data_IF_024391613033
#
_entry.id   IF_024391613033
#
_cell.length_a   1.000
_cell.length_b   1.000
_cell.length_c   1.000
_cell.angle_alpha   90.00
_cell.angle_beta   90.00
_cell.angle_gamma   90.00
#
_symmetry.space_group_name_H-M   'P 1'
#
loop_
_entity.id
_entity.type
_entity.pdbx_description
1 polymer ?
#
# COMPACT_ATOMS: atom_id res chain seq x y z
N UNK A 1 -30.93 -12.72 12.07
CA UNK A 1 -29.34 -12.53 11.71
C UNK A 1 -29.67 -12.76 10.27
N UNK A 2 -28.75 -12.10 9.43
CA UNK A 2 -28.34 -12.72 8.29
C UNK A 2 -26.81 -12.33 8.13
N UNK A 3 -26.17 -13.48 7.60
CA UNK A 3 -24.35 -13.65 7.86
C UNK A 3 -24.23 -12.91 6.49
N UNK A 4 -23.55 -11.63 6.30
CA UNK A 4 -23.13 -11.40 4.79
C UNK A 4 -21.57 -12.22 4.47
N UNK A 5 -22.08 -13.17 3.93
CA UNK A 5 -20.87 -13.96 3.08
C UNK A 5 -20.42 -13.28 1.74
N UNK A 6 -19.36 -12.28 2.46
CA UNK A 6 -18.51 -11.56 1.39
C UNK A 6 -17.73 -12.78 0.80
N UNK A 7 -17.74 -13.15 -0.67
CA UNK A 7 -17.15 -14.11 -0.71
C UNK A 7 -15.46 -14.22 -1.20
N UNK A 8 -14.42 -15.04 -0.10
CA UNK A 8 -12.97 -14.97 -0.06
C UNK A 8 -13.08 -15.39 -1.80
N UNK A 9 -13.86 -15.55 -3.22
CA UNK A 9 -13.02 -15.15 -4.36
C UNK A 9 -12.19 -14.30 -4.95
N UNK A 10 -13.09 -12.96 -4.21
CA UNK A 10 -12.10 -11.94 -4.68
C UNK A 10 -10.65 -11.23 -3.77
N UNK A 11 -10.35 -12.35 -3.20
CA UNK A 11 -8.64 -12.79 -2.46
C UNK A 11 -7.74 -13.11 -3.30
N UNK A 12 -8.45 -14.34 -4.19
CA UNK A 12 -7.59 -14.95 -5.30
C UNK A 12 -6.92 -14.43 -6.29
N UNK A 13 -7.94 -13.23 -6.69
CA UNK A 13 -7.39 -12.87 -7.73
C UNK A 13 -6.90 -11.12 -8.44
N UNK A 14 -6.34 -10.76 -7.07
CA UNK A 14 -5.43 -9.69 -6.61
C UNK A 14 -3.77 -9.76 -7.25
N UNK A 15 -3.80 -11.05 -7.61
CA UNK A 15 -2.51 -11.69 -8.05
C UNK A 15 -1.73 -11.43 -8.93
N UNK A 16 -2.61 -10.89 -10.21
CA UNK A 16 -1.91 -11.46 -11.24
C UNK A 16 -1.22 -9.76 -11.99
N UNK A 17 -1.31 -8.62 -11.13
CA UNK A 17 -1.55 -7.22 -11.47
C UNK A 17 -0.37 -6.36 -10.37
N UNK A 18 0.09 -6.62 -9.49
CA UNK A 18 1.20 -6.06 -8.91
C UNK A 18 2.33 -5.77 -9.83
N UNK A 19 2.61 -7.17 -10.48
CA UNK A 19 3.98 -7.06 -11.12
C UNK A 19 3.45 -6.39 -12.60
N UNK A 20 2.45 -5.12 -12.35
CA UNK A 20 2.32 -4.59 -13.14
C UNK A 20 2.70 -2.72 -12.92
N UNK A 21 2.24 -2.75 -11.42
CA UNK A 21 2.52 -1.42 -10.60
C UNK A 21 4.25 -1.29 -10.33
N UNK A 22 4.54 -3.21 -9.80
CA UNK A 22 6.14 -3.04 -9.20
C UNK A 22 6.80 -4.03 -10.30
N UNK A 23 8.00 -2.91 -10.65
CA UNK A 23 9.09 -3.58 -11.86
C UNK A 23 10.47 -3.23 -11.21
N UNK A 24 11.34 -3.92 -11.48
CA UNK A 24 13.00 -3.50 -11.16
C UNK A 24 13.90 -3.53 -12.45
N UNK A 25 14.43 -2.28 -13.29
CA UNK A 25 15.45 -2.58 -13.79
C UNK A 25 16.74 -3.33 -13.40
N UNK A 26 16.85 -3.66 -12.13
CA UNK A 26 17.93 -4.77 -12.17
C UNK A 26 17.37 -5.59 -10.52
N UNK A 27 17.04 -6.50 -10.91
CA UNK A 27 16.96 -7.61 -9.78
C UNK A 27 18.37 -7.64 -8.86
N UNK A 28 18.90 -7.56 -7.84
CA UNK A 28 20.23 -7.64 -7.09
C UNK A 28 20.40 -9.17 -6.72
N UNK A 29 18.96 -9.68 -6.30
CA UNK A 29 19.32 -11.12 -6.07
C UNK A 29 19.45 -11.98 -7.19
N UNK A 30 19.29 -11.42 -8.88
CA UNK A 30 20.08 -12.04 -9.45
C UNK A 30 21.46 -12.26 -10.21
N UNK A 31 22.40 -10.59 -10.17
CA UNK A 31 22.59 -9.95 -10.80
C UNK A 31 23.05 -8.35 -10.10
N UNK A 32 24.97 -8.46 -10.64
CA UNK A 32 24.78 -6.88 -9.36
C UNK A 32 25.05 -5.74 -9.92
N UNK A 33 23.72 -4.86 -9.47
CA UNK A 33 23.47 -3.69 -10.22
C UNK A 33 24.26 -2.55 -9.44
N UNK A 34 23.76 -1.60 -10.35
CA UNK A 34 24.49 -0.03 -9.93
C UNK A 34 24.11 0.12 -8.28
N UNK A 35 24.57 0.83 -7.69
CA UNK A 35 24.50 2.03 -6.39
C UNK A 35 22.98 2.82 -5.79
N UNK A 36 22.47 2.77 -5.44
CA UNK A 36 21.02 3.11 -5.67
C UNK A 36 21.40 4.91 -4.43
N UNK A 37 20.65 5.80 -5.27
CA UNK A 37 21.45 7.17 -4.61
C UNK A 37 20.47 7.35 -3.52
N UNK A 38 21.08 7.61 -2.08
CA UNK A 38 20.66 7.52 -1.31
C UNK A 38 19.86 9.33 -0.98
N UNK A 39 18.88 8.92 0.59
CA UNK A 39 18.61 10.22 0.23
C UNK A 39 19.38 10.89 1.41
N UNK A 40 19.68 10.17 2.48
CA UNK A 40 20.46 10.31 3.71
C UNK A 40 19.76 11.85 4.54
N UNK A 41 18.97 11.89 4.53
CA UNK A 41 18.18 13.16 5.28
C UNK A 41 16.99 13.19 5.77
N UNK A 42 16.38 14.30 6.47
CA UNK A 42 14.91 14.66 6.22
C UNK A 42 14.52 15.45 5.13
N UNK A 43 13.60 15.07 4.34
CA UNK A 43 13.10 16.39 3.48
C UNK A 43 11.91 16.06 3.46
N UNK A 44 11.01 17.71 3.18
CA UNK A 44 9.76 17.90 3.29
C UNK A 44 9.61 18.50 1.78
N UNK A 45 8.73 18.18 1.12
CA UNK A 45 7.97 18.65 -0.19
C UNK A 45 6.67 18.83 -0.01
N UNK A 46 6.52 20.17 -0.18
CA UNK A 46 5.27 21.00 -0.34
C UNK A 46 5.11 21.52 -1.67
N UNK A 47 3.86 20.49 -2.47
CA UNK A 47 3.30 20.35 -4.14
C UNK A 47 2.52 21.63 -3.75
N UNK A 48 2.18 22.00 -3.23
CA UNK A 48 1.23 23.62 -3.66
C UNK A 48 2.09 24.53 -3.81
N UNK A 49 3.49 24.50 -3.87
CA UNK A 49 4.57 25.39 -4.67
C UNK A 49 4.74 24.88 -6.25
N UNK A 50 3.92 23.71 -6.43
CA UNK A 50 4.32 23.14 -7.74
C UNK A 50 5.48 21.80 -8.12
N UNK A 51 5.62 21.30 -8.87
CA UNK A 51 5.88 20.28 -8.90
C UNK A 51 7.63 19.87 -8.37
N UNK A 52 7.97 19.27 -7.74
CA UNK A 52 9.44 19.18 -7.09
C UNK A 52 10.44 18.04 -8.41
N UNK A 53 12.17 18.58 -7.90
CA UNK A 53 12.94 18.04 -8.69
C UNK A 53 12.95 16.79 -7.46
N UNK A 54 12.80 16.35 -7.25
CA UNK A 54 13.17 15.38 -6.07
C UNK A 54 12.60 14.25 -6.43
N UNK A 55 11.47 14.71 -7.19
CA UNK A 55 10.96 13.23 -8.05
C UNK A 55 10.60 13.41 -9.55
N UNK A 56 10.66 12.24 -10.34
CA UNK A 56 10.41 12.55 -11.71
C UNK A 56 9.17 11.26 -12.05
N UNK A 57 8.32 12.09 -13.49
CA UNK A 57 7.67 11.36 -13.85
C UNK A 57 7.73 10.04 -14.51
N UNK A 58 7.05 8.85 -14.26
CA UNK A 58 7.19 7.98 -15.15
C UNK A 58 6.60 8.22 -16.72
N UNK A 59 7.20 7.28 -17.59
CA UNK A 59 6.29 7.15 -18.76
C UNK A 59 4.83 7.28 -18.97
N UNK A 60 4.40 7.66 -20.41
CA UNK A 60 3.17 8.03 -19.95
C UNK A 60 2.22 8.61 -19.24
N UNK A 61 2.77 9.51 -17.90
CA UNK A 61 2.42 10.64 -16.75
C UNK A 61 1.99 12.15 -17.58
N UNK A 62 1.25 12.71 -17.53
CA UNK A 62 1.38 14.28 -17.37
C UNK A 62 0.30 14.76 -16.12
N UNK A 63 0.87 15.61 -15.65
CA UNK A 63 0.59 15.94 -14.23
C UNK A 63 -0.10 17.39 -14.58
N UNK A 64 -1.01 17.64 -13.32
CA UNK A 64 -1.61 18.72 -13.25
C UNK A 64 -1.19 19.67 -12.02
N UNK A 65 -1.09 20.97 -12.13
CA UNK A 65 -0.86 21.62 -10.52
C UNK A 65 -2.06 22.50 -10.28
N UNK A 66 -2.09 22.42 -8.75
CA UNK A 66 -3.68 23.19 -8.39
C UNK A 66 -2.98 23.98 -7.00
N UNK A 67 -3.65 24.82 -6.35
CA UNK A 67 -3.38 25.30 -5.35
C UNK A 67 -3.45 24.51 -3.81
N UNK A 68 -3.75 23.03 -4.07
CA UNK A 68 -4.00 22.33 -3.26
C UNK A 68 -3.12 21.37 -3.47
N UNK A 69 -2.24 20.76 -4.69
CA UNK A 69 -1.31 20.50 -4.58
C UNK A 69 -1.00 19.78 -6.24
N UNK A 70 0.26 18.79 -6.33
CA UNK A 70 -0.01 18.03 -7.78
C UNK A 70 -1.21 17.17 -7.95
N UNK A 71 -2.00 17.14 -8.77
CA UNK A 71 -2.90 15.88 -9.40
C UNK A 71 -2.61 15.42 -10.70
N UNK A 72 -3.29 13.93 -10.03
CA UNK A 72 -3.04 12.81 -10.90
C UNK A 72 -4.56 12.56 -11.77
N UNK A 73 -4.60 12.64 -12.87
CA UNK A 73 -5.42 13.36 -13.03
C UNK A 73 -6.01 11.63 -14.43
N UNK A 74 -7.14 11.07 -14.74
CA UNK A 74 -7.72 10.28 -15.57
C UNK A 74 -8.45 10.36 -16.28
N UNK A 75 -8.66 11.02 -17.02
CA UNK A 75 -9.34 11.07 -18.58
C UNK A 75 -9.42 9.78 -19.30
N UNK A 76 -8.84 8.59 -19.50
CA UNK A 76 -9.21 7.83 -20.23
C UNK A 76 -8.24 6.28 -19.62
N UNK A 77 -8.75 5.25 -20.14
CA UNK A 77 -8.87 4.10 -19.63
C UNK A 77 -7.27 3.87 -19.58
N UNK A 78 -6.60 4.35 -20.43
CA UNK A 78 -5.38 4.01 -20.25
C UNK A 78 -3.91 4.99 -19.31
N UNK A 79 -4.51 5.56 -18.67
CA UNK A 79 -3.54 6.31 -17.96
C UNK A 79 -3.30 6.17 -17.05
N UNK A 80 -2.23 5.96 -16.11
CA UNK A 80 -1.75 5.58 -14.89
C UNK A 80 -0.82 6.87 -14.28
N UNK A 81 -1.22 7.90 -14.12
CA UNK A 81 -0.34 9.37 -14.48
C UNK A 81 0.56 9.00 -12.87
N UNK A 82 2.18 8.82 -13.00
CA UNK A 82 3.11 8.14 -11.41
C UNK A 82 4.16 9.34 -11.56
N UNK A 83 4.46 9.75 -10.43
CA UNK A 83 6.15 9.96 -9.94
C UNK A 83 6.97 9.00 -9.08
N UNK A 84 7.61 9.16 -9.39
CA UNK A 84 9.11 8.27 -8.83
C UNK A 84 10.31 9.22 -8.24
N UNK A 85 10.40 8.82 -6.76
CA UNK A 85 11.78 9.43 -5.98
C UNK A 85 12.76 9.43 -6.64
N UNK A 86 13.77 10.69 -6.88
CA UNK A 86 14.83 10.34 -7.26
C UNK A 86 16.60 10.19 -6.60
N UNK A 87 15.61 9.25 -5.61
CA UNK A 87 16.34 8.72 -4.47
C UNK A 87 15.51 7.81 -3.88
N UNK A 88 16.36 6.56 -2.67
CA UNK A 88 15.60 6.12 -2.15
C UNK A 88 16.29 6.05 -0.56
N UNK A 89 15.27 5.52 0.50
CA UNK A 89 15.44 5.64 1.71
C UNK A 89 15.66 4.60 2.38
N UNK A 90 16.25 3.91 3.38
CA UNK A 90 16.22 2.71 3.73
C UNK A 90 16.10 2.66 6.05
N UNK A 91 15.28 2.29 5.75
CA UNK A 91 14.49 2.22 7.07
C UNK A 91 14.39 4.41 7.34
N UNK A 92 13.45 4.37 8.37
CA UNK A 92 13.02 5.56 8.87
C UNK A 92 11.64 6.08 8.69
N UNK A 93 11.16 6.90 8.05
CA UNK A 93 9.65 7.06 8.14
C UNK A 93 9.17 7.60 6.51
N UNK A 94 7.68 7.95 6.07
CA UNK A 94 7.45 8.61 4.94
C UNK A 94 5.90 9.06 5.60
N UNK A 95 5.88 9.88 4.81
CA UNK A 95 4.51 10.49 5.45
C UNK A 95 3.78 11.45 4.20
N UNK A 96 2.70 11.65 3.88
CA UNK A 96 1.86 11.80 2.46
C UNK A 96 0.82 12.07 2.93
N UNK A 97 0.46 13.64 2.43
CA UNK A 97 -0.88 14.45 2.48
C UNK A 97 -1.78 14.30 1.28
N UNK A 98 -2.50 13.41 1.08
CA UNK A 98 -3.44 13.65 0.02
C UNK A 98 -4.99 13.16 0.22
N UNK A 99 -5.94 13.69 -1.05
CA UNK A 99 -7.26 12.97 -1.27
C UNK A 99 -6.68 12.22 -2.22
N UNK A 100 -7.51 11.38 -2.46
CA UNK A 100 -7.56 9.97 -3.79
C UNK A 100 -8.44 10.62 -4.20
N UNK A 101 -8.19 9.85 -5.57
CA UNK A 101 -9.44 9.78 -6.84
C UNK A 101 -10.50 9.13 -6.41
N UNK A 102 -11.83 9.69 -7.28
CA UNK A 102 -13.01 9.05 -6.80
C UNK A 102 -13.25 7.84 -8.10
N UNK A 103 -14.42 6.91 -8.15
CA UNK A 103 -14.94 6.32 -9.16
C UNK A 103 -14.76 4.71 -9.15
N UNK A 104 -15.77 3.61 -9.41
CA UNK A 104 -15.27 2.59 -9.50
C UNK A 104 -14.01 2.53 -10.69
N UNK A 105 -13.19 1.34 -10.37
CA UNK A 105 -12.31 0.72 -11.32
C UNK A 105 -11.15 1.79 -11.17
N UNK A 106 -11.15 2.91 -10.45
CA UNK A 106 -10.16 3.97 -10.29
C UNK A 106 -9.30 4.16 -9.32
N UNK A 107 -8.13 3.69 -8.75
CA UNK A 107 -7.14 3.15 -8.10
C UNK A 107 -5.87 4.79 -7.72
N UNK A 108 -6.09 4.83 -6.57
CA UNK A 108 -5.12 5.87 -6.13
C UNK A 108 -3.98 5.09 -5.23
N UNK A 109 -2.71 5.39 -5.43
CA UNK A 109 -1.57 4.32 -4.69
C UNK A 109 -0.69 5.36 -4.41
N UNK A 110 -0.01 4.87 -2.88
CA UNK A 110 1.21 5.59 -2.74
C UNK A 110 1.77 3.93 -2.05
N UNK A 111 3.45 4.13 -3.00
CA UNK A 111 4.31 2.54 -2.50
C UNK A 111 5.47 2.99 -2.16
N UNK A 112 5.80 2.24 -1.81
CA UNK A 112 7.42 2.44 -1.19
C UNK A 112 8.57 0.70 -1.69
N UNK A 113 9.02 0.77 -2.89
CA UNK A 113 9.66 -0.39 -3.85
C UNK A 113 10.84 -0.31 -3.70
N UNK A 114 11.42 -1.17 -3.67
CA UNK A 114 12.80 -1.47 -3.35
C UNK A 114 12.97 -2.01 -5.44
N UNK A 115 14.40 -2.51 -5.72
CA UNK A 115 14.80 -2.47 -6.82
C UNK A 115 15.29 -4.66 -6.56
N UNK A 116 15.11 -4.81 -5.37
CA UNK A 116 14.65 -6.32 -5.09
C UNK A 116 13.36 -6.68 -5.00
N UNK A 117 12.17 -5.93 -4.93
CA UNK A 117 10.52 -5.67 -4.79
C UNK A 117 10.29 -6.27 -3.52
N UNK A 118 10.90 -5.99 -2.80
CA UNK A 118 10.51 -5.68 -1.44
C UNK A 118 9.33 -4.11 -1.34
N UNK A 119 8.31 -4.10 -0.87
CA UNK A 119 7.20 -3.27 -1.35
C UNK A 119 6.26 -3.14 -0.11
N UNK A 120 5.57 -1.68 0.07
CA UNK A 120 4.63 -1.35 1.23
C UNK A 120 3.98 -0.33 0.40
N UNK A 121 2.67 -0.69 0.71
CA UNK A 121 1.63 0.40 -0.06
C UNK A 121 0.71 0.70 0.98
N UNK A 122 0.09 1.62 0.16
CA UNK A 122 -1.95 2.26 0.68
C UNK A 122 -2.23 2.10 -0.70
N UNK A 123 -3.52 1.68 -0.81
CA UNK A 123 -4.13 1.29 -2.07
C UNK A 123 -5.76 1.90 -1.71
N UNK A 124 -6.20 3.45 -2.66
CA UNK A 124 -7.44 3.44 -1.93
C UNK A 124 -8.17 3.07 -3.40
N UNK A 125 -9.54 2.37 -3.30
CA UNK A 125 -10.56 2.13 -4.50
C UNK A 125 -11.31 3.86 -4.32
N UNK A 126 -11.52 4.12 -5.52
CA UNK A 126 -12.02 5.55 -5.67
C UNK A 126 -13.45 4.91 -5.82
N UNK A 127 -14.38 3.98 -5.92
CA UNK A 127 -15.71 3.68 -5.10
C UNK A 127 -15.51 3.34 -3.52
N UNK A 128 -14.75 3.05 -3.01
CA UNK A 128 -15.25 3.00 -1.45
C UNK A 128 -14.92 4.36 -0.57
N UNK A 129 -15.59 4.85 -0.10
CA UNK A 129 -15.50 5.97 0.65
C UNK A 129 -15.22 6.16 2.36
N UNK A 130 -14.92 4.65 2.64
CA UNK A 130 -15.04 4.42 3.76
C UNK A 130 -13.80 3.76 4.25
N UNK A 131 -12.87 3.40 3.31
CA UNK A 131 -11.51 2.64 3.98
C UNK A 131 -10.23 2.71 2.85
N UNK A 132 -9.32 2.91 3.35
CA UNK A 132 -7.95 1.87 2.53
C UNK A 132 -7.62 0.73 2.56
N UNK A 133 -6.66 0.36 1.78
CA UNK A 133 -6.41 -0.99 1.63
C UNK A 133 -4.61 -0.23 2.19
N UNK A 134 -4.39 -1.44 2.92
CA UNK A 134 -2.36 -1.38 3.25
C UNK A 134 -2.40 -3.23 2.55
N UNK A 135 -1.07 -3.15 2.19
CA UNK A 135 -0.35 -4.19 1.54
C UNK A 135 1.04 -3.84 1.92
N UNK A 136 1.80 -5.38 1.47
CA UNK A 136 3.14 -5.94 1.51
C UNK A 136 3.71 -6.18 0.79
N UNK A 137 4.29 -6.63 -0.35
CA UNK A 137 5.29 -7.88 -0.17
C UNK A 137 7.05 -7.86 -0.45
N UNK A 138 7.43 -9.16 -0.22
CA UNK A 138 8.97 -9.26 0.38
C UNK A 138 9.65 -10.09 -1.09
N UNK A 139 10.55 -9.95 -2.09
CA UNK A 139 11.26 -10.14 -3.05
C UNK A 139 10.71 -10.31 -3.87
N UNK A 140 9.34 -9.43 -4.13
CA UNK A 140 7.83 -9.89 -5.27
C UNK A 140 7.54 -11.18 -5.18
N UNK A 141 7.33 -11.91 -3.93
CA UNK A 141 6.60 -13.02 -3.58
C UNK A 141 4.99 -12.80 -3.33
N UNK A 142 4.40 -12.94 -4.46
CA UNK A 142 2.92 -12.92 -4.82
C UNK A 142 1.96 -14.55 -4.54
N UNK A 143 2.85 -15.28 -3.92
CA UNK A 143 1.89 -16.87 -3.60
C UNK A 143 1.00 -16.70 -2.68
N UNK A 144 0.77 -15.37 -2.10
CA UNK A 144 0.19 -15.31 -1.23
C UNK A 144 -0.69 -13.98 -1.22
N UNK A 145 -1.86 -13.82 -0.66
CA UNK A 145 -3.06 -12.60 -0.69
C UNK A 145 -3.70 -12.46 0.64
N UNK A 146 -3.16 -12.98 1.71
CA UNK A 146 -3.09 -12.69 3.05
C UNK A 146 -2.22 -11.53 3.43
N UNK A 147 -1.72 -10.62 2.72
CA UNK A 147 -1.16 -9.76 3.39
C UNK A 147 -2.02 -8.08 2.97
N UNK A 148 -3.00 -8.00 2.58
CA UNK A 148 -3.69 -6.86 2.30
C UNK A 148 -4.76 -6.85 3.95
N UNK A 149 -4.82 -5.85 3.61
CA UNK A 149 -5.79 -5.73 5.13
C UNK A 149 -6.10 -3.95 4.89
N UNK A 150 -7.71 -3.86 5.36
CA UNK A 150 -8.31 -2.83 5.09
C UNK A 150 -8.44 -1.54 6.67
N UNK A 151 -8.80 -0.65 6.31
CA UNK A 151 -8.19 0.51 7.42
C UNK A 151 -9.46 1.75 7.60
N UNK A 152 -10.38 1.71 8.41
CA UNK A 152 -11.49 3.06 8.26
C UNK A 152 -10.73 4.23 8.22
N UNK A 153 -11.62 4.95 7.25
CA UNK A 153 -11.08 6.38 7.02
C UNK A 153 -12.58 7.14 6.11
N UNK A 154 -12.59 8.57 6.57
CA UNK A 154 -14.06 9.00 6.26
C UNK A 154 -13.73 9.78 5.34
N UNK A 155 -14.24 9.54 3.91
CA UNK A 155 -14.34 10.21 2.97
C UNK A 155 -13.49 10.76 2.28
N UNK A 156 -12.38 9.47 1.72
CA UNK A 156 -11.00 9.72 1.85
C UNK A 156 -10.63 10.36 0.11
N UNK A 157 -11.60 10.29 -0.34
CA UNK A 157 -11.78 11.22 -2.06
C UNK A 157 -12.08 12.81 -2.35
N UNK A 158 -12.56 13.40 -0.93
CA UNK A 158 -12.84 14.58 -0.92
C UNK A 158 -12.55 15.38 0.31
N UNK A 159 -11.48 14.70 1.51
CA UNK A 159 -10.87 15.23 2.80
C UNK A 159 -9.30 14.73 2.41
N UNK A 160 -8.55 15.61 2.64
CA UNK A 160 -7.31 15.66 2.95
C UNK A 160 -6.90 14.47 3.98
N UNK A 161 -5.65 13.62 4.01
CA UNK A 161 -5.66 12.98 5.17
C UNK A 161 -4.13 12.54 4.79
N UNK A 162 -3.39 12.47 6.54
CA UNK A 162 -2.03 12.21 6.50
C UNK A 162 -1.83 10.97 6.46
N UNK A 163 -1.24 10.21 5.43
CA UNK A 163 -1.46 8.18 5.49
C UNK A 163 0.74 8.68 5.51
N UNK A 164 0.59 7.58 6.94
CA UNK A 164 2.23 7.59 7.13
C UNK A 164 2.77 6.07 7.36
N UNK A 165 4.09 5.67 6.70
CA UNK A 165 4.50 4.53 7.37
C UNK A 165 6.11 4.91 8.24
N UNK A 166 6.01 4.10 9.43
CA UNK A 166 7.14 4.02 10.01
C UNK A 166 7.92 2.72 9.96
N UNK A 167 8.90 2.54 9.54
CA UNK A 167 9.51 1.88 8.46
C UNK A 167 10.95 1.21 9.02
N UNK A 168 11.09 0.54 10.17
CA UNK A 168 12.19 -0.59 10.80
C UNK A 168 12.69 -1.51 10.41
N UNK A 169 13.77 -1.69 11.21
CA UNK A 169 14.09 -3.67 10.73
C UNK A 169 13.27 -4.18 11.61
N UNK A 170 12.43 -3.91 12.69
CA UNK A 170 12.03 -4.86 13.84
C UNK A 170 10.40 -4.80 13.55
N UNK A 171 9.48 -3.56 12.65
CA UNK A 171 8.58 -3.65 12.58
C UNK A 171 7.93 -2.84 11.75
N UNK A 172 7.43 -2.33 10.95
CA UNK A 172 6.24 -1.54 10.27
C UNK A 172 5.10 -1.00 10.17
N UNK A 173 4.63 -0.01 10.74
CA UNK A 173 3.61 0.89 10.83
C UNK A 173 3.23 1.87 9.95
N UNK A 174 1.63 1.34 9.61
CA UNK A 174 1.11 2.17 8.71
C UNK A 174 0.07 2.85 10.10
N UNK A 175 -0.34 4.50 9.59
CA UNK A 175 -0.96 5.73 10.24
C UNK A 175 -1.74 6.28 9.45
N UNK A 176 -3.27 6.94 9.80
CA UNK A 176 -3.68 7.60 9.37
C UNK A 176 -4.02 8.63 10.30
N UNK A 177 -3.38 10.09 9.92
CA UNK A 177 -4.15 11.04 10.72
C UNK A 177 -3.64 10.99 12.39
N UNK A 178 -2.00 10.20 12.06
CA UNK A 178 -0.67 10.48 13.11
C UNK A 178 -1.93 9.22 14.43
N UNK A 179 -3.10 8.28 13.80
CA UNK A 179 -3.23 7.07 14.56
C UNK A 179 -2.73 5.93 14.06
N UNK A 180 -2.26 5.13 14.33
CA UNK A 180 -1.39 3.89 14.13
C UNK A 180 -2.68 2.75 13.80
N UNK A 181 -2.84 2.48 13.00
CA UNK A 181 -4.13 1.19 11.72
C UNK A 181 -3.46 0.16 11.56
N UNK A 182 -2.29 -0.43 11.60
CA UNK A 182 -1.44 -1.56 11.65
C UNK A 182 -0.24 -1.62 11.91
N UNK A 183 0.25 -2.51 12.45
CA UNK A 183 1.10 -3.05 12.58
C UNK A 183 1.76 -4.53 12.19
N UNK A 184 3.30 -4.70 11.00
CA UNK A 184 3.70 -5.64 11.19
C UNK A 184 5.23 -6.07 11.37
N UNK A 185 5.53 -6.79 12.70
CA UNK A 185 6.70 -7.11 12.72
C UNK A 185 7.38 -7.97 11.98
N UNK A 186 8.46 -7.92 12.25
CA UNK A 186 9.67 -8.77 11.57
C UNK A 186 9.15 -10.31 10.90
N UNK A 187 8.55 -10.61 12.27
CA UNK A 187 8.48 -12.43 12.31
C UNK A 187 6.64 -12.77 12.07
N UNK A 188 6.00 -12.01 11.64
CA UNK A 188 4.92 -12.32 10.74
C UNK A 188 5.18 -11.96 9.64
N UNK A 189 5.93 -11.17 9.14
CA UNK A 189 6.22 -11.42 7.61
C UNK A 189 7.07 -12.65 7.15
N UNK A 190 6.25 -14.02 7.29
CA UNK A 190 7.56 -15.22 6.87
C UNK A 190 8.55 -15.12 7.68
N UNK A 191 8.50 -15.37 9.21
CA UNK A 191 9.62 -15.32 9.99
C UNK A 191 11.13 -14.48 9.67
N UNK A 192 10.62 -13.32 8.95
CA UNK A 192 11.44 -12.23 8.54
C UNK A 192 12.17 -12.42 6.68
N UNK A 193 11.14 -13.11 6.26
CA UNK A 193 11.64 -13.97 4.73
C UNK A 193 11.30 -12.97 3.89
N UNK A 194 9.85 -12.32 4.06
CA UNK A 194 8.94 -11.10 3.42
C UNK A 194 8.82 -10.26 3.79
N UNK A 195 9.60 -10.17 5.02
CA UNK A 195 9.76 -8.76 5.47
C UNK A 195 10.54 -7.61 4.88
N UNK A 196 9.65 -6.25 4.29
CA UNK A 196 10.20 -5.28 3.78
C UNK A 196 11.51 -4.78 4.31
N UNK A 197 12.92 -4.57 3.39
CA UNK A 197 13.99 -4.30 4.51
C UNK A 197 15.15 -4.57 3.29
N UNK A 198 14.96 -3.74 2.08
CA UNK A 198 16.11 -3.99 1.64
C UNK A 198 15.62 -1.85 1.25
N UNK A 199 16.30 -1.17 0.40
CA UNK A 199 16.03 0.30 0.54
C UNK A 199 14.90 0.62 -0.67
N UNK A 200 14.11 1.57 -0.42
CA UNK A 200 13.20 1.97 -1.37
C UNK A 200 12.95 3.10 -1.74
N UNK A 201 12.61 3.40 -2.63
CA UNK A 201 11.81 4.59 -3.87
C UNK A 201 10.24 4.60 -3.41
N UNK A 202 9.90 6.26 -3.09
CA UNK A 202 8.48 6.39 -3.10
C UNK A 202 8.38 6.54 -4.48
N UNK A 203 7.13 5.95 -4.49
CA UNK A 203 6.19 6.24 -5.63
C UNK A 203 4.69 6.41 -5.31
N UNK A 204 4.07 6.93 -6.22
CA UNK A 204 2.81 7.97 -6.16
C UNK A 204 2.20 8.39 -7.39
N UNK A 205 0.97 8.17 -7.32
CA UNK A 205 0.26 7.78 -8.53
C UNK A 205 -1.18 7.23 -8.46
N UNK A 206 -2.14 7.32 -9.72
CA UNK A 206 -3.15 6.89 -9.96
C UNK A 206 -3.47 6.23 -11.46
N UNK A 207 -4.11 4.79 -11.14
CA UNK A 207 -4.39 4.13 -12.02
C UNK A 207 -5.77 3.49 -12.46
N UNK A 208 -6.20 2.60 -13.54
CA UNK A 208 -7.12 2.13 -14.15
C UNK A 208 -6.72 0.43 -13.13
N UNK A 209 -7.58 0.47 -12.78
CA UNK A 209 -7.89 -0.95 -11.98
C UNK A 209 -9.59 -2.07 -12.76
N UNK A 210 -9.98 -1.25 -12.58
CA UNK A 210 -10.97 -1.46 -13.66
C UNK A 210 -10.81 -1.36 -15.09
N UNK A 211 -9.90 -1.48 -15.79
CA UNK A 211 -10.05 -1.64 -17.51
C UNK A 211 -10.76 -3.43 -17.71
N UNK A 212 -11.46 -2.70 -19.01
CA UNK A 212 -12.15 -3.74 -19.90
C UNK A 212 -11.39 -4.96 -20.27
N UNK A 213 -9.70 -4.42 -20.12
CA UNK A 213 -8.32 -5.63 -20.60
C UNK A 213 -8.05 -6.01 -19.17
N UNK A 214 -7.82 -5.44 -18.22
CA UNK A 214 -7.97 -6.27 -17.25
C UNK A 214 -8.14 -7.70 -16.72
N UNK A 215 -7.82 -8.61 -16.09
CA UNK A 215 -7.92 -9.92 -15.17
C UNK A 215 -9.21 -9.24 -14.44
N UNK A 216 -10.68 -10.35 -14.86
CA UNK A 216 -11.55 -9.97 -13.81
C UNK A 216 -11.45 -9.85 -12.40
N UNK A 217 -10.63 -10.20 -11.37
CA UNK A 217 -10.49 -10.22 -10.21
C UNK A 217 -9.78 -9.03 -9.90
N UNK A 218 -9.05 -8.01 -10.69
CA UNK A 218 -8.48 -6.62 -9.86
C UNK A 218 -9.69 -5.68 -10.47
N UNK A 219 -10.48 -6.09 -11.60
CA UNK A 219 -11.76 -4.88 -11.98
C UNK A 219 -13.04 -5.38 -10.64
N UNK A 220 -13.28 -6.66 -10.11
CA UNK A 220 -13.70 -6.93 -8.64
C UNK A 220 -13.48 -6.11 -7.59
N UNK A 221 -11.94 -6.06 -7.66
CA UNK A 221 -11.13 -5.57 -6.31
C UNK A 221 -11.33 -4.35 -6.15
N UNK A 222 -11.31 -3.65 -7.61
CA UNK A 222 -11.52 -2.52 -8.05
C UNK A 222 -13.14 -1.52 -7.80
N UNK A 223 -13.71 -2.54 -7.18
CA UNK A 223 -15.06 -1.66 -7.04
C UNK A 223 -15.75 -1.92 -8.69
N UNK A 224 -15.67 -2.28 -9.94
CA UNK A 224 -15.80 -2.51 -11.14
C UNK A 224 -15.12 -1.48 -12.11
N UNK A 225 -15.84 -2.15 -13.24
CA UNK A 225 -15.33 -1.39 -14.28
C UNK A 225 -14.99 0.39 -14.20
N UNK A 226 -14.24 0.74 -14.79
CA UNK A 226 -14.31 2.82 -14.87
C UNK A 226 -14.85 2.79 -15.79
N UNK A 227 -15.83 4.33 -15.58
CA UNK A 227 -17.16 4.35 -16.83
C UNK A 227 -16.03 6.25 -17.28
N UNK A 228 -16.16 5.87 -18.31
CA UNK A 228 -15.54 7.54 -19.12
C UNK A 228 -16.53 7.90 -20.31
N UNK A 229 -17.65 7.64 -19.96
CA UNK A 229 -18.55 8.57 -21.17
C UNK A 229 -19.76 9.71 -20.19
N UNK A 230 -19.17 9.82 -18.89
CA UNK A 230 -19.90 10.97 -18.81
C UNK A 230 -19.36 11.92 -17.87
N UNK A 231 -18.63 12.68 -18.60
CA UNK A 231 -17.56 14.00 -17.95
C UNK A 231 -16.86 13.89 -16.63
N UNK A 232 -16.26 12.62 -16.76
CA UNK A 232 -15.62 12.29 -15.17
C UNK A 232 -14.39 13.22 -14.71
N UNK A 233 -14.59 13.30 -13.43
CA UNK A 233 -13.79 13.81 -12.46
C UNK A 233 -12.14 12.97 -11.75
N UNK A 234 -11.73 12.00 -12.50
CA UNK A 234 -11.11 11.50 -11.76
C UNK A 234 -9.65 11.88 -11.27
N UNK A 235 -9.28 12.66 -10.49
CA UNK A 235 -8.44 13.63 -9.68
C UNK A 235 -7.71 13.35 -8.15
N UNK A 236 -7.12 12.23 -8.53
CA UNK A 236 -6.14 12.39 -6.99
C UNK A 236 -5.29 13.38 -6.89
N UNK A 237 -5.32 14.06 -5.34
CA UNK A 237 -4.17 15.07 -5.35
C UNK A 237 -3.57 14.92 -4.47
N UNK A 238 -2.15 15.36 -4.23
CA UNK A 238 -1.16 15.30 -3.27
C UNK A 238 -0.23 16.60 -2.79
N UNK A 239 -0.85 17.12 -1.58
CA UNK A 239 -0.49 18.37 -1.17
C UNK A 239 1.12 18.34 -0.36
N UNK A 240 0.88 17.36 -0.11
CA UNK A 240 3.06 17.37 0.72
C UNK A 240 3.71 15.85 1.03
N UNK A 241 4.55 15.93 0.38
CA UNK A 241 4.74 14.50 1.28
C UNK A 241 6.60 14.52 2.03
N UNK A 242 6.24 13.79 3.03
CA UNK A 242 7.68 14.09 3.91
C UNK A 242 8.52 12.94 4.06
N UNK A 243 9.85 13.02 3.87
CA UNK A 243 10.47 11.64 4.04
C UNK A 243 11.79 11.46 5.49
N UNK A 244 11.92 10.88 6.33
CA UNK A 244 13.30 10.70 6.93
C UNK A 244 13.78 9.64 7.08
N UNK A 245 14.99 9.79 6.30
CA UNK A 245 15.60 9.08 6.02
C UNK A 245 16.72 8.85 7.30
N UNK A 246 16.19 6.75 8.22
CA UNK A 246 17.64 6.82 9.35
C UNK A 246 18.97 6.98 9.21
N UNK A 247 19.57 6.32 7.50
CA UNK A 247 20.89 7.06 7.56
C UNK A 247 21.58 8.49 7.62
N UNK A 248 21.08 8.93 8.05
CA UNK A 248 21.46 10.26 8.00
C UNK A 248 23.20 10.81 7.61
N UNK A 249 23.08 11.59 6.62
CA UNK A 249 24.66 11.85 5.48
C UNK A 249 25.17 10.15 4.69
N UNK A 250 24.08 9.57 4.16
CA UNK A 250 24.16 8.72 3.10
C UNK A 250 24.36 9.35 1.55
N UNK A 251 25.02 8.99 0.78
CA UNK A 251 24.97 8.98 -0.15
C UNK A 251 24.69 8.06 -1.66
N UNK A 252 24.76 6.75 -1.27
CA UNK A 252 24.62 5.72 -2.17
C UNK A 252 23.98 4.34 -0.83
N UNK A 253 23.33 3.62 -1.54
CA UNK A 253 23.12 2.68 -1.01
C UNK A 253 23.27 1.22 -1.84
N UNK A 254 24.49 -0.04 -1.52
CA UNK A 254 24.02 -0.78 -2.64
C UNK A 254 24.09 -2.14 -1.82
N UNK A 255 23.67 -3.60 -2.62
CA UNK A 255 23.67 -4.79 -1.92
C UNK A 255 24.92 -5.47 -2.31
N UNK A 256 25.48 -5.67 -1.55
CA UNK A 256 26.51 -6.33 -0.83
C UNK A 256 27.00 -7.80 -1.11
N UNK A 257 25.66 -8.58 -1.14
CA UNK A 257 25.38 -9.75 -1.55
C UNK A 257 23.80 -9.97 -2.39
N UNK A 258 23.61 -11.08 -2.49
CA UNK A 258 22.30 -11.44 -3.21
C UNK A 258 21.47 -12.05 -2.84
N UNK A 259 21.05 -11.97 -1.25
CA UNK A 259 20.38 -12.28 -0.45
C UNK A 259 19.21 -11.74 -0.16
N UNK A 260 19.13 -10.09 -0.77
CA UNK A 260 18.20 -9.28 -0.03
C UNK A 260 17.67 -9.06 1.17
N UNK A 261 18.53 -9.29 1.89
CA UNK A 261 18.85 -9.36 3.50
C UNK A 261 19.36 -7.60 3.69
N UNK A 262 18.71 -6.85 4.76
CA UNK A 262 19.38 -5.44 5.25
C UNK A 262 20.50 -5.92 5.95
N UNK A 263 21.16 -6.76 6.29
CA UNK A 263 22.52 -6.63 6.69
C UNK A 263 23.60 -6.83 5.66
N UNK A 264 22.81 -7.45 4.20
CA UNK A 264 23.52 -6.94 3.08
C UNK A 264 24.06 -5.86 2.44
N UNK A 265 22.99 -4.74 2.69
CA UNK A 265 23.06 -3.66 2.17
C UNK A 265 24.22 -3.06 2.67
N UNK A 266 24.96 -2.63 1.79
CA UNK A 266 26.61 -1.62 2.24
C UNK A 266 25.77 0.23 2.11
N UNK A 267 26.28 0.82 3.14
CA UNK A 267 26.04 2.18 2.85
C UNK A 267 27.38 3.25 2.58
N UNK A 268 27.34 4.17 1.76
CA UNK A 268 28.02 4.88 1.26
C UNK A 268 28.11 6.17 1.46
N UNK A 269 29.03 6.78 1.77
CA UNK A 269 29.04 8.57 2.23
C UNK A 269 28.78 8.98 4.17
N UNK A 270 28.59 10.27 4.41
CA UNK A 270 28.10 10.67 5.52
C UNK A 270 29.54 10.22 6.97
N UNK A 271 29.34 10.87 7.83
CA UNK A 271 30.18 10.92 8.76
C UNK A 271 29.70 9.47 9.87
N UNK A 272 29.01 8.13 9.71
CA UNK A 272 29.37 7.02 10.51
C UNK A 272 28.40 7.14 11.37
N UNK A 273 27.37 6.23 11.08
CA UNK A 273 26.39 5.50 12.01
C UNK A 273 26.76 3.86 10.79
N UNK A 274 26.49 2.62 11.82
CA UNK A 274 26.40 1.47 11.39
C UNK A 274 24.82 0.92 11.69
N UNK A 275 24.16 0.43 10.74
CA UNK A 275 22.79 -0.64 10.34
C UNK A 275 21.94 0.02 11.76
N UNK A 276 20.62 0.97 11.39
CA UNK A 276 19.89 1.07 12.42
C UNK A 276 19.29 0.52 13.68
N UNK A 277 19.74 -1.06 13.20
CA UNK A 277 18.92 -1.91 13.33
C UNK A 277 18.50 -2.35 15.01
N UNK A 278 18.40 -1.42 15.69
CA UNK A 278 18.12 -1.13 17.55
C UNK A 278 17.75 0.15 18.05
N UNK A 279 16.33 0.18 17.99
CA UNK A 279 16.07 1.39 18.68
C UNK A 279 16.16 1.69 19.86
N UNK A 280 16.74 2.95 20.54
CA UNK A 280 17.70 3.50 21.60
C UNK A 280 17.13 5.48 21.28
N UNK A 281 16.26 5.82 22.41
CA UNK A 281 16.57 7.21 22.66
C UNK A 281 17.33 7.85 23.17
N UNK A 282 17.11 9.10 23.35
CA UNK A 282 17.63 9.87 24.11
C UNK A 282 19.25 10.49 24.12
N UNK A 283 19.54 11.37 23.19
CA UNK A 283 20.33 13.00 23.29
C UNK A 283 21.90 12.37 24.44
N UNK A 284 23.17 12.76 23.80
CA UNK A 284 23.62 13.62 23.90
C UNK A 284 24.90 14.05 22.76
N UNK A 285 25.35 15.30 22.94
CA UNK A 285 26.49 15.93 21.96
C UNK A 285 27.86 15.97 22.16
N UNK A 286 28.57 15.20 21.19
CA UNK A 286 29.52 15.75 21.27
C UNK A 286 31.22 15.38 20.80
N UNK A 287 32.09 15.89 20.22
CA UNK A 287 33.66 15.89 20.53
C UNK A 287 34.40 14.33 19.51
N UNK A 288 34.20 14.51 18.77
CA UNK A 288 35.60 13.65 17.84
C UNK A 288 36.93 13.96 18.21
N UNK A 289 37.34 13.02 19.10
CA UNK A 289 39.00 12.69 19.29
C UNK A 289 39.57 11.32 18.66
N UNK A 290 40.16 11.29 17.70
CA UNK A 290 41.05 10.30 17.17
C UNK A 290 42.53 9.89 17.61
N UNK A 291 42.95 9.24 17.82
CA UNK A 291 44.17 8.22 18.16
C UNK A 291 44.51 7.06 17.91
N UNK A 292 45.54 6.45 16.96
CA UNK A 292 45.66 5.21 16.95
C UNK A 292 47.08 4.69 17.27
N UNK A 293 46.93 3.95 18.37
CA UNK A 293 47.76 2.47 18.86
C UNK A 293 47.23 1.29 19.12
N UNK A 294 48.11 0.90 18.76
CA UNK A 294 47.84 -0.74 18.84
C UNK A 294 49.17 -1.04 18.38
N UNK A 295 49.75 -2.09 18.75
CA UNK A 295 49.51 -3.49 19.51
C UNK A 295 50.80 -3.40 21.16
N UNK A 296 49.89 -4.29 21.60
CA UNK A 296 51.08 -5.31 22.76
C UNK A 296 50.23 -6.18 23.61
N UNK A 297 50.63 -7.41 23.83
CA UNK A 297 49.95 -9.02 23.62
C UNK A 297 50.26 -9.22 25.61
N UNK A 298 49.53 -9.85 26.13
CA UNK A 298 49.58 -10.44 27.13
C UNK A 298 48.84 -11.60 27.05
N UNK A 299 48.99 -12.61 27.93
CA UNK A 299 47.97 -13.60 28.05
C UNK A 299 48.21 -14.67 29.37
N UNK A 300 46.88 -14.78 29.67
CA UNK A 300 46.35 -15.45 30.41
C UNK A 300 45.33 -16.25 30.37
N UNK A 301 45.36 -17.15 30.76
CA UNK A 301 43.72 -18.09 30.89
C UNK A 301 43.98 -18.43 32.15
N UNK A 302 42.62 -20.04 32.48
CA UNK A 302 41.61 -19.08 33.68
C UNK A 302 41.78 -19.90 34.44
N UNK A 303 41.33 -19.95 35.98
CA UNK A 303 41.25 -21.09 36.77
C UNK A 303 39.69 -20.97 37.19
N UNK A 304 39.56 -21.72 37.48
CA UNK A 304 37.62 -22.55 38.12
C UNK A 304 37.70 -22.86 39.46
N UNK A 305 36.54 -22.38 40.71
CA UNK A 305 36.24 -23.34 41.16
C UNK A 305 34.75 -23.90 41.07
N UNK A 306 33.65 -24.12 42.31
CA UNK A 306 32.68 -25.19 42.29
C UNK A 306 32.11 -24.86 43.01
N UNK A 307 30.58 -25.13 42.66
CA UNK A 307 29.39 -25.33 44.17
C UNK A 307 29.59 -25.76 44.61
N UNK A 308 28.34 -26.21 46.00
CA UNK A 308 27.34 -26.57 45.86
C UNK A 308 25.78 -26.23 46.83
N UNK A 309 24.62 -26.55 45.89
CA UNK A 309 23.94 -26.94 46.08
C UNK A 309 22.70 -26.49 47.64
N UNK A 310 21.27 -26.70 46.99
CA UNK A 310 20.34 -26.93 48.29
C UNK A 310 19.14 -25.76 49.04
N UNK A 311 18.00 -25.74 49.45
CA UNK A 311 17.03 -26.37 49.02
C UNK A 311 15.62 -25.46 49.37
N UNK A 312 14.76 -25.86 48.78
CA UNK A 312 13.23 -25.97 48.91
C UNK A 312 12.58 -24.96 50.01
N UNK A 313 10.88 -24.53 49.56
CA UNK A 313 10.24 -23.85 50.25
C UNK A 313 10.30 -22.93 51.25
N UNK A 314 8.69 -22.27 51.71
CA UNK A 314 7.88 -22.16 51.16
C UNK A 314 6.88 -20.82 51.10
N UNK A 315 5.52 -20.77 50.61
CA UNK A 315 4.75 -19.21 50.53
C UNK A 315 4.48 -18.60 52.25
N UNK A 316 4.72 -16.77 51.73
CA UNK A 316 3.56 -16.80 52.43
C UNK A 316 3.31 -15.12 51.83
N UNK A 317 1.83 -14.91 51.44
CA UNK A 317 1.53 -13.55 51.31
C UNK A 317 1.56 -12.60 51.86
N UNK A 318 1.49 -11.31 51.10
CA UNK A 318 0.39 -9.74 51.30
C UNK A 318 0.07 -9.05 50.37
N UNK A 319 -1.22 -8.65 50.21
CA UNK A 319 -1.77 -7.69 49.54
C UNK A 319 -1.60 -6.18 49.48
N UNK A 320 -1.75 -5.80 48.39
CA UNK A 320 -2.59 -4.73 48.15
C UNK A 320 -3.20 -4.47 46.66
N UNK A 321 -4.47 -4.48 46.69
CA UNK A 321 -5.26 -3.96 45.67
C UNK A 321 -5.32 -2.30 45.12
N UNK A 322 -5.61 -1.63 44.25
CA UNK A 322 -6.13 -0.73 43.60
C UNK A 322 -7.12 -1.00 42.75
N UNK A 323 -9.12 -0.73 42.64
CA UNK A 323 -9.53 -1.05 41.81
C UNK A 323 -10.11 0.54 41.37
N UNK A 324 -10.10 0.88 40.57
CA UNK A 324 -10.92 2.45 39.42
C UNK A 324 -12.08 1.86 38.89
N UNK A 325 -12.86 1.14 38.79
CA UNK A 325 -14.27 1.11 38.48
C UNK A 325 -15.52 2.24 38.80
N UNK A 326 -15.67 3.23 37.96
CA UNK A 326 -16.77 3.59 38.16
C UNK A 326 -16.60 4.67 36.82
N UNK A 327 -18.10 4.93 36.14
CA UNK A 327 -19.47 4.44 36.37
C UNK A 327 -20.36 5.80 35.37
N UNK A 328 -21.30 4.55 34.69
CA UNK A 328 -21.61 5.48 33.42
C UNK A 328 -22.92 6.26 34.08
N UNK A 329 -22.91 7.31 33.54
CA UNK A 329 -24.22 8.63 34.12
C UNK A 329 -25.15 8.51 33.14
N UNK A 330 -26.27 7.91 33.44
CA UNK A 330 -27.87 7.66 32.81
C UNK A 330 -29.06 8.70 33.11
N UNK A 331 -28.86 9.35 32.43
CA UNK A 331 -30.08 10.25 32.85
C UNK A 331 -31.37 10.31 31.82
N UNK A 332 -32.23 10.09 32.44
CA UNK A 332 -33.52 9.89 32.02
C UNK A 332 -34.46 10.51 32.06
N UNK A 333 -35.55 11.35 31.06
CA UNK A 333 -36.39 12.25 31.61
C UNK A 333 -37.69 12.65 30.08
N UNK A 334 -38.43 11.44 29.62
CA UNK A 334 -39.50 11.87 29.31
C UNK A 334 -40.39 12.94 29.66
N UNK A 335 -41.09 13.84 29.54
CA UNK A 335 -42.36 13.53 27.96
C UNK A 335 -43.27 14.51 27.74
N UNK A 336 -43.43 15.52 26.96
CA UNK A 336 -44.90 15.64 26.06
C UNK A 336 -44.21 16.02 24.47
N UNK A 337 -45.04 15.88 23.95
CA UNK A 337 -46.59 15.46 23.64
C UNK A 337 -47.38 16.42 22.32
N UNK A 338 -47.53 16.35 21.71
CA UNK A 338 -48.76 16.53 20.86
C UNK A 338 -48.58 16.26 18.97
N UNK A 339 -49.57 15.39 18.18
CA UNK A 339 -50.60 15.73 17.84
C UNK A 339 -50.64 16.46 16.77
N UNK A 340 -51.45 16.38 15.61
CA UNK A 340 -52.33 15.40 15.02
C UNK A 340 -52.63 14.98 13.89
N UNK A 341 -53.66 14.17 13.85
CA UNK A 341 -54.47 13.46 12.32
C UNK A 341 -53.96 13.91 10.93
N UNK A 342 -53.92 13.36 10.37
CA UNK A 342 -55.06 12.27 9.54
C UNK A 342 -55.83 13.35 8.59
N UNK A 343 -56.72 12.59 7.37
CA UNK A 343 -56.51 11.30 6.55
C UNK A 343 -55.81 12.15 5.47
N UNK A 344 -56.16 10.93 3.54
CA UNK A 344 -57.53 10.34 3.39
C UNK A 344 -56.96 9.73 1.90
N UNK A 345 -57.44 8.53 1.40
CA UNK A 345 -57.49 8.54 0.55
C UNK A 345 -58.73 7.22 -0.26
N UNK A 346 -59.18 8.11 -1.60
CA UNK A 346 -59.97 6.77 -2.47
C UNK A 346 -59.16 7.30 -3.69
N UNK A 347 -60.13 5.66 -4.68
CA UNK A 347 -59.17 5.53 -6.10
C UNK A 347 -60.13 5.74 -7.32
N UNK A 348 -59.33 5.56 -8.38
CA UNK A 348 -60.05 4.82 -9.54
C UNK A 348 -60.07 5.50 -10.94
N UNK A 349 -60.11 5.04 -11.90
CA UNK A 349 -60.42 5.20 -13.55
C UNK A 349 -60.03 6.10 -14.32
N UNK A 350 -59.69 6.25 -15.47
CA UNK A 350 -59.46 5.18 -16.40
C UNK A 350 -59.31 5.45 -18.00
N UNK A 351 -59.36 4.88 -19.31
CA UNK A 351 -58.80 5.19 -20.37
C UNK A 351 -57.71 5.06 -21.14
N UNK A 352 -57.28 4.46 -22.44
CA UNK A 352 -57.87 4.92 -23.35
C UNK A 352 -57.86 5.05 -24.51
N UNK A 353 -57.62 5.44 -25.65
CA UNK A 353 -57.04 4.95 -26.69
C UNK A 353 -56.20 4.97 -27.46
N UNK A 354 -55.44 4.73 -28.62
CA UNK A 354 -55.30 4.62 -30.18
C UNK A 354 -54.33 5.88 -30.42
N UNK A 355 -53.41 5.95 -31.48
CA UNK A 355 -53.58 5.05 -32.89
C UNK A 355 -52.06 5.16 -33.68
N UNK A 356 -52.02 3.84 -34.24
CA UNK A 356 -50.66 3.54 -35.56
C UNK A 356 -50.84 5.05 -36.74
N UNK A 357 -50.07 4.25 -37.59
CA UNK A 357 -50.01 3.25 -38.40
C UNK A 357 -48.47 3.14 -39.39
N UNK A 358 -48.43 1.97 -39.55
CA UNK A 358 -47.10 1.35 -40.67
C UNK A 358 -46.96 1.72 -41.85
N UNK A 359 -45.48 2.01 -42.42
CA UNK A 359 -45.56 0.99 -43.88
C UNK A 359 -44.15 0.43 -44.43
N UNK A 360 -43.89 -0.70 -44.76
CA UNK A 360 -43.31 -1.19 -46.20
C UNK A 360 -41.80 -0.54 -45.83
N UNK A 361 -40.66 -1.05 -46.32
CA UNK A 361 -40.54 -2.69 -46.55
C UNK A 361 -38.88 -2.89 -47.11
N UNK A 362 -37.93 -3.80 -47.11
CA UNK A 362 -38.15 -5.21 -48.25
C UNK A 362 -36.92 -6.15 -47.81
N UNK A 363 -36.48 -7.23 -47.61
CA UNK A 363 -35.56 -8.34 -47.79
C UNK A 363 -35.29 -8.62 -49.27
N UNK A 364 -34.24 -10.13 -49.74
CA UNK A 364 -33.84 -10.71 -49.11
C UNK A 364 -32.85 -10.81 -49.20
N UNK A 365 -31.88 -11.96 -48.53
CA UNK A 365 -32.02 -13.72 -48.93
C UNK A 365 -30.86 -14.22 -48.08
N UNK A 366 -30.86 -15.58 -48.09
CA UNK A 366 -29.77 -17.13 -47.56
C UNK A 366 -29.89 -17.48 -48.63
N UNK A 367 -28.80 -18.76 -48.29
CA UNK A 367 -29.16 -20.24 -48.24
C UNK A 367 -27.66 -20.71 -47.08
N UNK A 368 -27.26 -21.05 -45.90
CA UNK A 368 -28.08 -22.46 -45.81
C UNK A 368 -26.59 -23.57 -46.00
N UNK A 369 -26.48 -23.73 -44.73
CA UNK A 369 -25.65 -25.26 -43.98
C UNK A 369 -24.17 -26.00 -44.73
N UNK A 370 -24.03 -27.25 -44.52
CA UNK A 370 -24.20 -28.23 -43.37
C UNK A 370 -23.14 -28.60 -42.73
N UNK A 371 -22.99 -29.45 -41.94
CA UNK A 371 -22.22 -30.07 -40.86
C UNK A 371 -21.15 -30.20 -41.01
N UNK A 372 -20.17 -30.92 -39.66
CA UNK A 372 -20.67 -32.42 -38.64
C UNK A 372 -19.71 -32.98 -38.26
N UNK A 373 -19.88 -33.38 -37.00
CA UNK A 373 -18.96 -34.76 -36.39
C UNK A 373 -18.02 -33.83 -35.22
N UNK A 374 -17.28 -34.51 -34.69
CA UNK A 374 -16.28 -34.43 -33.23
C UNK A 374 -15.96 -35.16 -32.55
N UNK A 375 -14.51 -34.96 -32.00
CA UNK A 375 -13.90 -36.16 -31.27
C UNK A 375 -13.89 -35.56 -29.92
N UNK A 376 -13.25 -36.27 -28.78
CA UNK A 376 -12.59 -36.11 -27.89
C UNK A 376 -11.01 -36.09 -27.07
N UNK A 377 -11.08 -35.52 -26.28
CA UNK A 377 -9.61 -35.84 -25.50
C UNK A 377 -8.26 -35.63 -26.51
N UNK A 378 -7.38 -34.70 -25.15
CA UNK A 378 -6.08 -34.46 -25.67
C UNK A 378 -5.23 -32.32 -24.77
N UNK A 379 -5.59 -32.86 -23.57
CA UNK A 379 -5.50 -31.66 -22.68
C UNK A 379 -3.35 -31.94 -22.14
N UNK A 380 -3.16 -31.29 -23.34
CA UNK A 380 -1.51 -31.08 -23.06
C UNK A 380 -1.39 -29.37 -23.11
N UNK A 381 -1.29 -28.82 -21.97
CA UNK A 381 -1.06 -27.64 -21.25
C UNK A 381 0.18 -27.02 -21.38
N UNK A 382 1.03 -27.34 -22.96
CA UNK A 382 2.54 -26.54 -22.51
C UNK A 382 2.13 -24.85 -22.57
N UNK A 383 2.70 -25.01 -21.71
CA UNK A 383 3.06 -23.32 -21.15
C UNK A 383 4.02 -22.64 -22.04
N UNK A 384 3.84 -22.21 -22.96
CA UNK A 384 4.32 -21.05 -23.66
C UNK A 384 4.43 -19.83 -22.52
N UNK A 385 5.78 -18.95 -22.63
CA UNK A 385 5.47 -18.15 -21.64
C UNK A 385 5.37 -16.81 -21.68
N UNK A 386 4.20 -16.19 -21.79
CA UNK A 386 3.52 -15.00 -22.15
C UNK A 386 4.09 -13.80 -21.68
N UNK A 387 5.10 -13.59 -21.91
CA UNK A 387 5.33 -11.93 -21.33
C UNK A 387 4.61 -10.75 -21.17
N UNK A 388 3.50 -10.86 -19.98
CA UNK A 388 2.54 -9.19 -20.58
C UNK A 388 3.53 -7.98 -19.64
N UNK A 389 4.47 -7.79 -20.63
CA UNK A 389 5.16 -6.78 -20.45
C UNK A 389 4.20 -5.09 -20.87
N UNK A 390 3.19 -4.97 -19.94
CA UNK A 390 2.39 -3.86 -19.89
C UNK A 390 2.88 -2.33 -18.75
N UNK A 391 3.92 -2.06 -19.35
CA UNK A 391 3.86 -0.39 -18.03
C UNK A 391 5.10 0.21 -19.08
N UNK A 392 5.36 0.35 -20.29
CA UNK A 392 6.32 1.01 -20.41
C UNK A 392 6.14 1.76 -22.19
N UNK A 393 5.07 2.51 -22.24
CA UNK A 393 5.18 3.38 -23.05
C UNK A 393 4.91 5.00 -22.69
#
# INVERSE_FOLDING_TARGET
MRSNLFSAAALLAVAQLVAGQTSTKCQPMEKKCPDDKALGTTKSIDFTAGESSDFTTLPGTTLQTSPEGIVFDIANEKQAPTIESNWYFFFGSVEVVMKASNGAGIVSSFVLESDDLDEVDWEWIGSDTKQVQSNYFGKGDDSTFDRGGFHAVSNPQSEFHTYKLDWTAEKLVWSIDGAPVRTLTYDEAKGGTRYPQTPMRVKIGSWVAGSSTAPQGTVEWAGGLADFSNNHDYKMVVKSVKVTDANTGAGSYSYGDMTGSWQSIKISGGSGTTNPGTGGDDDNTSSKVSSTVAPTSTKASPTSTKAPSSTKEESSTSTKASSSTMTTVVSNSTTSTEASSSTDAPSSTGGDSTDEPATTSTGPSTPESSTGAGAKLGANLAMVGAVVAFFAL
#
